data_IF_340850608314
#
_entry.id   IF_340850608314
#
_cell.length_a   1.000
_cell.length_b   1.000
_cell.length_c   1.000
_cell.angle_alpha   90.00
_cell.angle_beta   90.00
_cell.angle_gamma   90.00
#
_symmetry.space_group_name_H-M   'P 1'
#
loop_
_entity.id
_entity.type
_entity.pdbx_description
1 polymer ?
#
# COMPACT_ATOMS: atom_id res chain seq x y z
N UNK A 1 -3.25 -11.38 -16.50
CA UNK A 1 -3.60 -10.00 -15.82
C UNK A 1 -2.50 -8.95 -16.12
N UNK A 2 -2.88 -7.29 -16.13
CA UNK A 2 -1.73 -6.60 -16.43
C UNK A 2 -1.44 -6.36 -15.10
N UNK A 3 0.02 -5.78 -15.07
CA UNK A 3 -0.16 -5.17 -13.63
C UNK A 3 -0.63 -3.60 -13.19
N UNK A 4 -1.21 -3.44 -12.93
CA UNK A 4 -1.93 -2.24 -12.37
C UNK A 4 -1.82 -1.19 -11.23
N UNK A 5 -0.95 -0.31 -10.90
CA UNK A 5 -0.35 0.53 -9.67
C UNK A 5 -1.53 1.40 -9.39
N UNK A 6 -1.92 1.24 -8.56
CA UNK A 6 -3.00 2.33 -7.79
C UNK A 6 -2.19 3.22 -6.53
N UNK A 7 -2.77 4.55 -6.26
CA UNK A 7 -2.74 5.33 -5.18
C UNK A 7 -3.85 5.48 -4.76
N UNK A 8 -3.88 5.48 -3.35
CA UNK A 8 -4.96 5.81 -2.54
C UNK A 8 -4.52 6.72 -1.30
N UNK A 9 -5.74 7.57 -0.88
CA UNK A 9 -5.14 8.13 0.39
C UNK A 9 -5.80 7.04 2.00
N UNK A 10 -4.51 6.92 2.95
CA UNK A 10 -4.29 5.92 3.33
C UNK A 10 -4.44 7.24 4.89
N UNK A 11 -5.27 6.90 6.03
CA UNK A 11 -4.99 7.35 7.97
C UNK A 11 -3.95 6.09 8.21
N UNK A 12 -2.74 6.88 8.04
CA UNK A 12 -1.63 6.44 8.58
C UNK A 12 -1.60 6.60 10.58
N UNK A 13 -2.05 7.15 10.97
CA UNK A 13 -2.56 7.23 11.90
C UNK A 13 -3.11 6.29 12.76
N UNK A 14 -4.43 6.13 12.13
CA UNK A 14 -5.38 4.74 12.17
C UNK A 14 -4.35 3.40 12.37
N UNK A 15 -4.10 3.31 11.02
CA UNK A 15 -2.90 2.07 11.01
C UNK A 15 -2.23 1.81 11.90
N UNK A 16 -1.37 2.57 12.67
CA UNK A 16 -0.19 2.82 13.80
C UNK A 16 -0.70 2.54 15.25
N UNK A 17 -1.84 3.52 15.30
CA UNK A 17 -2.77 3.51 16.34
C UNK A 17 -3.30 2.14 16.60
N UNK A 18 -4.13 1.50 15.65
CA UNK A 18 -5.42 0.33 15.81
C UNK A 18 -4.82 -0.60 15.55
N UNK A 19 -4.55 -0.40 14.08
CA UNK A 19 -4.13 -1.67 13.34
C UNK A 19 -2.69 -2.74 13.87
N UNK A 20 -2.01 -1.90 13.45
CA UNK A 20 -0.64 -2.60 14.34
C UNK A 20 -0.75 -2.81 15.50
N UNK A 21 -1.21 -2.32 16.65
CA UNK A 21 -1.44 -3.49 18.13
C UNK A 21 -2.62 -4.31 17.89
N UNK A 22 -3.21 -4.33 16.93
CA UNK A 22 -4.44 -5.86 16.71
C UNK A 22 -3.59 -6.45 16.34
N UNK A 23 -3.11 -6.26 14.85
CA UNK A 23 -1.91 -7.23 14.45
C UNK A 23 -1.32 -8.42 15.31
N UNK A 24 -0.61 -7.23 15.89
CA UNK A 24 0.53 -7.84 16.95
C UNK A 24 0.10 -8.66 18.40
N UNK A 25 -1.80 -8.83 18.28
CA UNK A 25 -2.76 -9.28 19.33
C UNK A 25 -3.06 -10.59 18.08
N UNK A 26 -2.68 -11.03 17.15
CA UNK A 26 -3.47 -11.56 16.38
C UNK A 26 -5.12 -11.24 16.19
N UNK A 27 -5.36 -10.24 16.04
CA UNK A 27 -6.74 -9.78 15.58
C UNK A 27 -7.80 -9.93 16.96
N UNK A 28 -6.68 -10.69 17.91
CA UNK A 28 -7.81 -11.04 18.71
C UNK A 28 -8.92 -10.08 19.53
N UNK A 29 -8.35 -8.61 19.46
CA UNK A 29 -9.31 -7.63 19.75
C UNK A 29 -10.30 -6.80 18.80
N UNK A 30 -9.93 -7.81 17.52
CA UNK A 30 -10.70 -7.27 16.53
C UNK A 30 -11.23 -8.75 15.44
N UNK A 31 -12.48 -9.44 16.08
CA UNK A 31 -13.00 -10.50 15.77
C UNK A 31 -13.51 -10.07 14.49
N UNK A 32 -13.89 -9.28 14.45
CA UNK A 32 -14.47 -8.55 13.26
C UNK A 32 -13.89 -8.60 11.96
N UNK A 33 -12.88 -7.96 12.11
CA UNK A 33 -11.45 -8.15 10.90
C UNK A 33 -11.08 -9.47 10.20
N UNK A 34 -11.03 -10.29 11.45
CA UNK A 34 -10.58 -11.74 10.94
C UNK A 34 -11.60 -12.36 10.26
N UNK A 35 -13.13 -12.56 10.84
CA UNK A 35 -14.29 -13.45 10.41
C UNK A 35 -14.67 -12.15 8.99
N UNK A 36 -14.33 -10.91 8.96
CA UNK A 36 -14.63 -10.62 7.50
C UNK A 36 -14.00 -10.94 6.65
N UNK A 37 -12.52 -11.00 6.53
CA UNK A 37 -11.43 -11.78 5.94
C UNK A 37 -11.61 -13.33 5.75
N UNK A 38 -12.25 -14.21 6.80
CA UNK A 38 -12.74 -15.32 6.06
C UNK A 38 -13.52 -15.52 5.16
N UNK A 39 -14.79 -15.00 5.48
CA UNK A 39 -15.85 -14.67 4.42
C UNK A 39 -15.46 -13.98 3.08
N UNK A 40 -14.40 -13.41 2.98
CA UNK A 40 -13.57 -13.15 1.28
C UNK A 40 -12.94 -14.30 1.09
N UNK A 41 -12.43 -15.47 1.79
CA UNK A 41 -12.02 -16.39 1.63
C UNK A 41 -12.54 -17.79 0.86
N UNK A 42 -12.09 -18.74 -0.34
CA UNK A 42 -12.76 -19.83 -0.54
C UNK A 42 -13.26 -20.98 0.32
N UNK A 43 -14.70 -21.15 0.22
CA UNK A 43 -14.95 -21.85 1.88
C UNK A 43 -14.57 -21.66 2.83
N UNK A 44 -14.56 -20.11 3.31
CA UNK A 44 -14.44 -19.64 4.46
C UNK A 44 -12.91 -20.03 4.86
N UNK A 45 -12.04 -21.13 4.31
CA UNK A 45 -11.00 -21.50 4.98
C UNK A 45 -9.67 -20.63 5.08
N UNK A 46 -8.56 -20.37 5.43
CA UNK A 46 -7.54 -19.51 5.82
C UNK A 46 -6.88 -20.17 6.63
N UNK A 47 -5.61 -21.17 6.47
CA UNK A 47 -4.42 -21.38 7.75
C UNK A 47 -3.78 -20.55 8.62
N UNK A 48 -3.95 -18.63 8.15
CA UNK A 48 -3.58 -18.26 8.94
C UNK A 48 -4.70 -18.26 10.30
N UNK A 49 -3.91 -18.49 11.66
CA UNK A 49 -4.38 -18.57 12.66
C UNK A 49 -4.27 -17.07 13.58
N UNK A 50 -5.03 -16.53 14.93
CA UNK A 50 -4.42 -16.24 15.46
C UNK A 50 -2.68 -15.51 15.92
N UNK A 51 -2.66 -16.60 16.27
CA UNK A 51 -1.30 -17.13 16.83
C UNK A 51 -0.16 -16.68 16.02
N UNK A 52 -0.39 -17.22 14.45
CA UNK A 52 0.73 -17.14 13.22
C UNK A 52 0.27 -15.54 13.12
N UNK A 53 -0.68 -15.07 13.47
CA UNK A 53 -0.62 -13.25 12.75
C UNK A 53 -0.16 -12.73 13.42
N UNK A 54 -0.24 -12.64 15.11
CA UNK A 54 0.72 -12.50 15.82
C UNK A 54 1.98 -12.65 15.99
N UNK A 55 2.51 -13.43 15.74
CA UNK A 55 3.99 -14.10 15.48
C UNK A 55 4.28 -13.11 14.10
N UNK A 56 3.86 -13.31 12.82
CA UNK A 56 4.20 -12.08 11.83
C UNK A 56 4.71 -11.09 12.34
N UNK A 57 3.43 -10.59 12.69
CA UNK A 57 3.60 -9.19 13.16
C UNK A 57 4.05 -8.33 14.16
N UNK A 58 4.83 -9.27 14.90
CA UNK A 58 5.42 -9.21 15.93
C UNK A 58 6.65 -9.00 15.12
N UNK A 59 7.37 -9.09 14.31
CA UNK A 59 8.81 -9.40 13.84
C UNK A 59 9.27 -8.30 12.61
N UNK A 60 7.71 -7.29 13.01
CA UNK A 60 7.91 -5.77 12.29
C UNK A 60 8.99 -5.04 12.87
N UNK A 61 9.74 -4.17 12.14
CA UNK A 61 10.56 -2.73 13.24
C UNK A 61 8.88 -1.46 12.97
N UNK A 62 9.23 -0.61 13.69
CA UNK A 62 8.29 0.23 14.51
C UNK A 62 7.15 0.80 13.21
N UNK A 63 8.29 1.00 11.82
CA UNK A 63 7.53 1.82 10.69
C UNK A 63 6.80 0.37 9.90
N UNK A 64 6.43 -1.02 10.76
CA UNK A 64 5.69 -1.53 9.75
C UNK A 64 6.03 -1.90 8.64
N UNK A 65 7.41 -2.06 7.91
CA UNK A 65 7.50 -1.91 6.52
C UNK A 65 8.77 -3.31 6.36
N UNK A 66 9.66 -3.46 7.37
CA UNK A 66 10.68 -4.26 7.01
C UNK A 66 10.24 -5.52 8.06
N UNK A 67 10.35 -6.71 7.30
CA UNK A 67 10.08 -7.29 7.99
C UNK A 67 11.64 -8.20 7.89
N UNK A 68 12.05 -9.05 8.79
CA UNK A 68 13.33 -9.57 9.49
C UNK A 68 13.68 -10.66 8.28
N UNK A 69 14.86 -10.54 7.56
CA UNK A 69 14.87 -11.13 6.04
C UNK A 69 14.88 -11.08 5.09
N UNK A 70 13.47 -10.21 5.14
CA UNK A 70 12.66 -10.08 2.98
C UNK A 70 14.17 -8.69 2.51
N UNK A 71 14.60 -7.81 2.93
CA UNK A 71 15.63 -6.96 2.59
C UNK A 71 16.69 -7.42 2.24
N UNK A 72 16.99 -8.51 2.85
CA UNK A 72 18.02 -9.41 2.62
C UNK A 72 18.24 -10.08 1.26
N UNK A 73 16.99 -10.69 0.80
CA UNK A 73 17.03 -10.83 -0.59
C UNK A 73 16.67 -10.11 -1.59
N UNK A 74 16.94 -9.49 -1.86
CA UNK A 74 16.60 -8.74 -3.09
C UNK A 74 17.11 -8.81 -4.38
N UNK A 75 17.85 -10.23 -4.37
CA UNK A 75 18.53 -11.37 -5.35
C UNK A 75 17.73 -12.37 -5.54
N UNK A 76 16.46 -12.88 -5.06
CA UNK A 76 15.79 -13.66 -4.52
C UNK A 76 14.78 -13.88 -3.85
N UNK A 77 13.52 -12.77 -3.78
CA UNK A 77 12.24 -12.39 -3.07
C UNK A 77 11.65 -13.58 -3.64
N UNK A 78 11.27 -14.19 -4.93
CA UNK A 78 10.76 -15.76 -4.66
C UNK A 78 11.23 -16.78 -3.98
N UNK A 79 12.50 -16.78 -4.04
CA UNK A 79 12.51 -17.89 -2.93
C UNK A 79 12.17 -17.60 -1.38
N UNK A 80 12.41 -16.66 -1.22
CA UNK A 80 11.52 -15.88 0.43
C UNK A 80 10.46 -16.23 0.49
N UNK A 81 9.46 -16.18 -0.57
CA UNK A 81 7.89 -16.20 -0.60
C UNK A 81 7.95 -17.99 -0.81
N UNK A 82 8.32 -18.64 -1.74
CA UNK A 82 8.44 -19.95 -1.74
C UNK A 82 8.23 -20.82 -0.47
N UNK A 83 9.37 -20.09 0.25
CA UNK A 83 9.81 -20.64 1.52
C UNK A 83 8.63 -20.66 2.87
N UNK A 84 7.49 -19.68 2.33
CA UNK A 84 6.80 -19.07 3.57
C UNK A 84 5.24 -19.44 3.07
N UNK A 85 4.66 -20.94 3.18
CA UNK A 85 3.23 -21.03 2.73
C UNK A 85 2.01 -19.94 3.46
N UNK A 86 2.17 -19.10 4.58
CA UNK A 86 1.62 -18.25 4.87
C UNK A 86 1.56 -16.75 4.09
N UNK A 87 2.58 -16.70 3.60
CA UNK A 87 2.81 -15.40 2.47
C UNK A 87 1.96 -14.38 1.95
N UNK A 88 0.67 -15.52 1.21
CA UNK A 88 -0.25 -15.19 0.01
C UNK A 88 -1.19 -14.72 1.10
N UNK A 89 -1.24 -15.58 1.73
CA UNK A 89 -2.57 -15.25 3.13
C UNK A 89 -2.57 -14.15 3.83
N UNK A 90 -1.00 -13.90 4.13
CA UNK A 90 -0.89 -12.72 4.81
C UNK A 90 -0.86 -11.27 4.04
N UNK A 91 -0.55 -11.30 2.82
CA UNK A 91 -0.27 -10.54 1.91
C UNK A 91 -2.02 -9.80 1.99
N UNK A 92 -3.15 -11.19 1.50
CA UNK A 92 -4.27 -10.74 1.38
C UNK A 92 -5.21 -10.49 2.53
N UNK A 93 -4.64 -11.04 3.74
CA UNK A 93 -5.31 -10.04 5.08
C UNK A 93 -4.95 -8.87 5.15
N UNK A 94 -3.75 -8.39 4.95
CA UNK A 94 -2.73 -7.19 5.03
C UNK A 94 -3.78 -6.33 4.32
N UNK A 95 -3.76 -6.65 2.62
CA UNK A 95 -4.75 -5.62 1.62
C UNK A 95 -6.24 -5.51 2.45
N UNK A 96 -7.40 -6.75 2.88
CA UNK A 96 -8.80 -6.72 3.31
C UNK A 96 -8.65 -5.50 4.47
N UNK A 97 -7.20 -5.77 5.35
CA UNK A 97 -7.84 -4.59 6.48
C UNK A 97 -7.67 -3.35 6.42
N UNK A 98 -6.37 -3.31 5.20
CA UNK A 98 -6.10 -1.52 5.03
C UNK A 98 -7.30 -1.02 4.46
N UNK A 99 -7.99 -1.96 3.54
CA UNK A 99 -9.34 -1.07 2.84
C UNK A 99 -9.98 -1.51 3.50
N UNK A 100 -10.27 -2.04 4.23
CA UNK A 100 -11.46 -2.03 5.47
C UNK A 100 -11.35 -0.75 6.48
N UNK A 101 -10.52 -0.66 6.96
CA UNK A 101 -10.19 0.45 8.05
C UNK A 101 -9.42 1.58 7.89
N UNK A 102 -8.46 1.55 6.81
CA UNK A 102 -7.48 2.18 6.57
C UNK A 102 -7.33 3.30 5.59
N UNK A 103 -7.94 3.00 4.32
CA UNK A 103 -7.73 3.57 3.07
C UNK A 103 -9.33 3.46 2.49
N UNK A 104 -9.04 4.40 1.18
CA UNK A 104 -10.38 4.49 0.47
C UNK A 104 -10.11 3.33 -0.72
N UNK A 105 -11.22 2.84 -0.96
CA UNK A 105 -10.86 2.03 -2.10
C UNK A 105 -10.78 2.44 -3.21
N UNK A 106 -11.73 3.41 -4.39
CA UNK A 106 -11.26 3.97 -4.89
C UNK A 106 -10.07 4.73 -5.23
N UNK A 107 -9.37 3.98 -6.00
CA UNK A 107 -8.02 4.89 -6.82
C UNK A 107 -7.93 6.35 -6.67
N UNK A 108 -7.50 7.74 -6.28
CA UNK A 108 -6.87 8.62 -7.15
C UNK A 108 -6.26 8.30 -8.27
N UNK A 109 -5.43 7.98 -8.65
CA UNK A 109 -4.59 7.69 -9.54
C UNK A 109 -4.33 5.83 -9.73
N UNK A 110 -4.72 5.59 -11.13
CA UNK A 110 -4.10 4.61 -11.90
C UNK A 110 -2.93 4.68 -12.47
N UNK A 111 -1.39 3.93 -12.25
CA UNK A 111 -0.71 4.46 -12.94
C UNK A 111 0.03 3.30 -14.12
N UNK A 112 -1.32 2.49 -14.42
CA UNK A 112 -1.14 1.33 -15.45
C UNK A 112 0.25 0.57 -14.98
N UNK A 113 0.79 -0.35 -16.22
CA UNK A 113 1.86 -0.92 -16.01
C UNK A 113 3.25 -0.35 -15.85
N UNK A 114 3.50 0.88 -15.54
CA UNK A 114 4.28 1.82 -15.27
C UNK A 114 5.12 1.85 -14.37
N UNK A 115 3.96 2.08 -13.18
CA UNK A 115 4.23 2.82 -11.76
C UNK A 115 4.39 4.29 -11.77
N UNK A 116 4.15 4.68 -10.31
CA UNK A 116 4.86 6.15 -9.97
C UNK A 116 6.18 6.65 -10.39
N UNK A 117 7.12 6.04 -10.22
CA UNK A 117 8.69 6.36 -10.42
C UNK A 117 9.29 6.61 -12.03
N UNK A 118 8.20 5.64 -12.82
CA UNK A 118 8.17 5.83 -14.33
C UNK A 118 7.39 6.72 -15.16
N UNK A 119 6.35 6.68 -14.30
CA UNK A 119 5.74 8.02 -14.73
C UNK A 119 6.11 9.40 -14.80
N UNK A 120 6.80 9.41 -13.54
CA UNK A 120 7.43 11.00 -12.90
C UNK A 120 9.11 10.82 -13.27
N UNK A 121 9.50 10.14 -13.80
CA UNK A 121 10.40 9.65 -14.22
C UNK A 121 11.45 10.81 -14.86
N UNK A 122 11.20 12.41 -15.12
CA UNK A 122 11.83 13.67 -15.35
C UNK A 122 11.37 14.19 -14.09
N UNK A 123 11.00 13.96 -13.35
CA UNK A 123 11.28 14.48 -12.07
C UNK A 123 13.00 14.31 -11.06
N UNK A 124 13.60 15.05 -11.21
CA UNK A 124 15.32 15.65 -10.73
C UNK A 124 15.21 14.13 -9.67
N UNK A 125 16.67 13.59 -10.08
CA UNK A 125 17.18 12.40 -8.93
C UNK A 125 17.59 13.17 -8.04
N UNK A 126 17.82 13.89 -7.28
CA UNK A 126 17.75 14.84 -5.94
C UNK A 126 17.07 15.54 -5.21
N UNK A 127 16.01 15.19 -5.75
CA UNK A 127 14.11 15.70 -5.21
C UNK A 127 13.87 14.67 -4.12
N UNK A 128 13.13 15.69 -3.07
CA UNK A 128 12.57 15.15 -2.26
C UNK A 128 11.60 13.94 -2.70
N UNK A 129 10.88 14.43 -4.03
CA UNK A 129 9.93 13.93 -4.12
C UNK A 129 10.43 12.37 -5.07
N UNK A 130 11.34 12.60 -5.60
CA UNK A 130 12.18 11.38 -6.43
C UNK A 130 12.08 10.29 -5.41
N UNK A 131 13.09 11.00 -4.32
CA UNK A 131 13.54 9.86 -3.17
C UNK A 131 11.90 8.99 -2.68
N UNK A 132 11.13 9.66 -2.22
CA UNK A 132 9.91 9.53 -1.93
C UNK A 132 8.86 8.56 -2.74
N UNK A 133 9.01 8.75 -4.29
CA UNK A 133 8.63 7.84 -5.27
C UNK A 133 9.10 6.35 -5.49
N UNK A 134 10.49 6.31 -4.96
CA UNK A 134 11.63 5.52 -4.97
C UNK A 134 11.30 4.76 -3.71
N UNK A 135 10.80 5.28 -3.09
CA UNK A 135 10.43 4.47 -1.52
C UNK A 135 9.21 3.71 -1.23
N UNK A 136 8.25 4.81 -1.71
CA UNK A 136 6.68 3.85 -2.45
C UNK A 136 6.59 2.55 -2.83
N UNK A 137 7.57 3.09 -4.15
CA UNK A 137 7.71 1.43 -5.07
C UNK A 137 8.79 0.96 -4.47
N UNK A 138 9.35 0.40 -3.34
CA UNK A 138 10.14 -0.57 -3.32
C UNK A 138 8.87 -1.88 -2.37
N UNK A 139 8.92 -2.12 -3.27
CA UNK A 139 8.31 -4.07 -2.87
C UNK A 139 8.47 -4.01 -1.49
N UNK A 140 7.29 -4.48 -0.52
CA UNK A 140 7.02 -5.28 0.68
C UNK A 140 7.16 -6.60 1.04
N UNK A 141 6.91 -7.38 1.78
CA UNK A 141 6.25 -8.50 2.65
C UNK A 141 4.75 -8.19 1.77
N UNK A 142 4.06 -7.53 1.84
CA UNK A 142 2.75 -7.52 2.21
C UNK A 142 2.36 -7.30 0.36
N UNK A 143 3.25 -7.49 -0.53
CA UNK A 143 2.92 -7.59 -1.99
C UNK A 143 3.49 -8.71 -2.45
N UNK A 144 2.65 -9.90 -2.79
CA UNK A 144 3.04 -11.18 -3.21
C UNK A 144 2.50 -11.26 -5.06
N UNK A 145 3.72 -12.07 -5.90
CA UNK A 145 3.40 -12.36 -6.88
C UNK A 145 3.08 -10.98 -7.95
N UNK A 146 3.22 -9.89 -7.64
CA UNK A 146 3.12 -8.60 -8.00
C UNK A 146 1.58 -8.39 -8.00
N UNK A 147 1.05 -8.36 -6.93
CA UNK A 147 -0.61 -8.58 -6.36
C UNK A 147 -0.24 -7.77 -5.04
N UNK A 148 -1.07 -7.12 -4.55
CA UNK A 148 -1.66 -6.47 -2.99
C UNK A 148 -1.11 -5.01 -2.80
N UNK A 149 -0.42 -5.32 -1.51
CA UNK A 149 0.53 -3.60 -0.93
C UNK A 149 2.03 -3.64 -1.33
N UNK A 150 1.84 -2.80 -2.31
CA UNK A 150 3.71 -2.46 -2.41
C UNK A 150 4.20 -1.63 -1.17
N UNK A 151 3.67 -0.88 -0.87
CA UNK A 151 4.35 0.05 0.08
C UNK A 151 3.26 1.43 0.80
N UNK A 152 3.64 1.81 1.61
CA UNK A 152 2.83 3.37 2.25
C UNK A 152 3.88 4.44 2.36
N UNK A 153 3.33 5.22 2.45
CA UNK A 153 4.21 6.83 3.32
C UNK A 153 2.76 7.29 4.08
N UNK A 154 3.56 8.22 4.87
CA UNK A 154 2.65 8.90 6.51
C UNK A 154 2.50 10.21 5.98
N UNK A 155 1.20 10.94 6.84
CA UNK A 155 0.90 12.83 6.06
C UNK A 155 2.51 13.25 6.07
N UNK A 156 3.55 13.20 7.02
CA UNK A 156 4.36 13.97 6.71
C UNK A 156 5.30 13.80 5.73
N UNK A 157 5.38 12.65 4.94
CA UNK A 157 5.83 12.43 3.50
C UNK A 157 4.66 13.21 2.85
N UNK A 158 3.54 13.36 2.93
CA UNK A 158 2.79 13.83 1.93
C UNK A 158 2.92 15.72 1.71
N UNK A 159 3.17 15.95 3.31
CA UNK A 159 3.66 17.26 3.26
C UNK A 159 5.30 17.87 2.52
N UNK A 160 6.34 16.62 2.64
CA UNK A 160 7.43 16.72 2.09
C UNK A 160 7.14 16.85 0.35
N UNK A 161 6.38 15.98 -0.12
CA UNK A 161 5.85 15.75 -1.43
C UNK A 161 4.90 17.28 -2.27
N UNK A 162 4.51 18.23 -1.13
CA UNK A 162 3.80 18.98 -1.24
C UNK A 162 4.62 20.49 -1.75
N UNK A 163 5.69 20.54 -0.13
CA UNK A 163 6.51 21.35 -0.54
C UNK A 163 7.32 21.19 -1.77
N UNK A 164 8.02 19.77 -2.18
CA UNK A 164 8.82 19.91 -3.53
C UNK A 164 7.81 19.21 -4.67
N UNK A 165 6.65 20.20 -4.70
CA UNK A 165 5.63 20.04 -6.12
C UNK A 165 5.90 20.10 -7.37
N UNK A 166 6.57 21.16 -7.21
CA UNK A 166 7.51 22.03 -8.16
C UNK A 166 8.25 21.64 -8.82
N UNK A 167 8.98 19.52 -7.97
CA UNK A 167 10.17 18.90 -8.91
C UNK A 167 9.67 18.11 -9.74
N UNK A 168 8.25 17.90 -9.18
CA UNK A 168 7.53 16.45 -10.28
C UNK A 168 7.23 16.94 -11.39
N UNK A 169 7.66 16.12 -12.31
CA UNK A 169 7.23 16.16 -13.43
C UNK A 169 7.51 14.71 -14.18
N UNK A 170 6.17 15.06 -14.82
CA UNK A 170 6.06 13.82 -15.88
C UNK A 170 7.24 13.13 -16.95
N UNK A 171 7.09 12.21 -17.23
CA UNK A 171 8.22 11.32 -18.18
C UNK A 171 7.52 12.15 -20.05
N UNK A 172 8.62 12.20 -20.64
CA UNK A 172 7.92 13.08 -22.06
C UNK A 172 6.80 12.08 -22.93
N UNK A 173 7.01 11.05 -22.77
CA UNK A 173 5.62 10.10 -23.24
C UNK A 173 4.35 10.08 -22.63
N UNK A 174 4.26 10.36 -21.53
CA UNK A 174 3.27 11.18 -20.96
C UNK A 174 2.27 11.76 -21.06
N UNK A 175 3.17 13.18 -21.43
CA UNK A 175 2.86 14.36 -21.52
C UNK A 175 1.94 14.58 -23.03
N UNK A 176 2.43 13.93 -23.98
CA UNK A 176 1.38 13.60 -24.94
C UNK A 176 0.36 12.90 -24.93
N UNK A 177 0.03 12.15 -24.32
CA UNK A 177 -0.88 10.99 -23.71
C UNK A 177 -1.76 11.61 -22.80
N UNK A 178 -1.35 12.40 -21.95
CA UNK A 178 -2.62 13.37 -20.65
C UNK A 178 -2.11 14.65 -19.86
N UNK A 179 -1.66 15.44 -21.24
CA UNK A 179 -2.12 16.96 -20.89
C UNK A 179 -2.37 17.29 -19.96
N UNK A 180 -3.51 17.04 -19.81
CA UNK A 180 -4.59 18.07 -18.44
C UNK A 180 -4.65 17.04 -17.30
N UNK A 181 -3.97 15.62 -17.04
CA UNK A 181 -4.44 14.75 -16.19
C UNK A 181 -3.45 15.10 -14.95
N UNK A 182 -2.40 15.44 -15.23
CA UNK A 182 -1.19 15.67 -13.86
C UNK A 182 -0.89 17.06 -13.30
N UNK A 183 -0.64 18.15 -13.71
CA UNK A 183 0.30 19.16 -13.52
C UNK A 183 -0.99 20.02 -12.21
N UNK A 184 -2.26 19.91 -12.69
CA UNK A 184 -3.07 19.96 -11.85
C UNK A 184 -3.77 19.02 -10.79
N UNK A 185 -4.27 18.33 -11.12
CA UNK A 185 -5.01 16.66 -10.65
C UNK A 185 -4.02 16.30 -8.82
N UNK A 186 -2.70 16.03 -9.94
CA UNK A 186 -1.59 15.44 -8.74
C UNK A 186 -1.69 16.79 -7.45
N UNK A 187 -1.05 17.61 -7.21
CA UNK A 187 -1.22 18.81 -6.63
C UNK A 187 -2.28 18.94 -6.32
N UNK A 188 -3.44 18.83 -6.67
CA UNK A 188 -4.93 18.94 -5.52
C UNK A 188 -5.23 17.79 -4.92
N UNK A 189 -4.81 16.75 -5.76
CA UNK A 189 -4.67 15.80 -4.99
C UNK A 189 -4.46 15.96 -3.49
N UNK A 190 -2.91 16.12 -3.46
CA UNK A 190 -1.72 15.74 -2.21
C UNK A 190 -2.21 16.68 -1.28
N UNK A 191 -2.79 18.07 -1.97
CA UNK A 191 -3.19 19.35 -0.97
C UNK A 191 -4.99 18.57 -0.29
N UNK A 192 -5.65 17.70 -1.16
CA UNK A 192 -6.86 17.27 -0.35
C UNK A 192 -6.18 16.19 0.55
N UNK A 193 -5.27 15.42 0.26
CA UNK A 193 -4.59 14.08 1.30
C UNK A 193 -4.04 14.91 2.63
N UNK A 194 -3.06 15.85 2.42
CA UNK A 194 -2.76 16.66 3.50
C UNK A 194 -3.65 17.54 4.42
N UNK A 195 -4.88 18.12 4.01
CA UNK A 195 -5.84 18.91 4.24
C UNK A 195 -6.41 17.90 5.99
N UNK A 196 -6.61 17.04 4.79
CA UNK A 196 -7.03 15.52 6.02
C UNK A 196 -6.03 14.68 6.59
N UNK A 197 -4.98 15.03 6.69
CA UNK A 197 -3.52 14.88 7.49
C UNK A 197 -3.54 13.07 7.27
N UNK A 198 -4.01 12.76 5.79
CA UNK A 198 -3.49 11.26 5.69
C UNK A 198 -2.06 10.92 4.70
N UNK A 199 -1.85 9.85 4.98
CA UNK A 199 -0.69 9.16 3.60
C UNK A 199 -1.05 9.07 2.62
N UNK A 200 -0.32 8.18 2.06
CA UNK A 200 -1.21 7.23 0.50
C UNK A 200 -0.72 5.43 1.24
N UNK A 201 -1.28 5.11 0.28
CA UNK A 201 -1.44 3.60 -0.10
C UNK A 201 -0.88 3.46 -1.40
N UNK A 202 0.01 2.78 -2.07
CA UNK A 202 0.36 1.95 -2.95
C UNK A 202 0.28 0.43 -3.58
N UNK A 203 -0.44 0.11 -4.46
CA UNK A 203 -1.24 -0.98 -4.40
C UNK A 203 -0.95 -1.54 -5.76
N UNK A 204 -0.29 -2.90 -5.86
CA UNK A 204 -1.03 -3.59 -7.27
C UNK A 204 -1.80 -4.70 -7.75
N UNK A 205 -2.40 -4.55 -8.38
CA UNK A 205 -3.75 -5.91 -9.06
C UNK A 205 -4.18 -6.20 -7.82
N UNK A 206 -4.88 -5.03 -7.05
CA UNK A 206 -5.91 -5.50 -5.54
C UNK A 206 -6.69 -6.13 -5.89
N UNK A 207 -6.74 -7.55 -5.25
CA UNK A 207 -8.33 -7.88 -4.76
C UNK A 207 -9.42 -7.15 -4.54
N UNK A 208 -10.53 -7.44 -5.38
CA UNK A 208 -11.91 -6.69 -4.74
C UNK A 208 -12.19 -6.95 -3.71
N UNK A 209 -12.38 -7.09 -2.42
CA UNK A 209 -12.85 -7.11 -1.39
C UNK A 209 -13.99 -6.52 -0.68
N UNK A 210 -14.69 -5.91 -1.31
CA UNK A 210 -16.03 -5.37 -1.67
C UNK A 210 -16.82 -5.96 -1.10
N UNK A 211 -17.05 -6.14 0.44
CA UNK A 211 -18.39 -6.99 1.27
C UNK A 211 -19.31 -5.70 0.82
N UNK A 212 -20.51 -6.48 0.30
CA UNK A 212 -21.70 -5.80 -0.59
C UNK A 212 -22.63 -5.06 0.99
N UNK A 213 -22.22 -3.55 1.13
CA UNK A 213 -23.58 -3.26 2.41
C UNK A 213 -22.36 -2.20 3.45
N UNK A 214 -20.80 -1.61 3.15
CA UNK A 214 -20.48 -0.86 3.67
C UNK A 214 -19.94 0.49 3.25
N UNK A 215 -20.85 1.22 2.38
CA UNK A 215 -20.66 2.45 2.02
C UNK A 215 -19.50 3.15 3.41
N UNK A 216 -19.12 3.38 3.53
CA UNK A 216 -18.08 4.63 4.73
C UNK A 216 -19.04 5.74 4.56
N UNK A 217 -19.54 5.67 5.38
CA UNK A 217 -20.51 7.22 5.82
C UNK A 217 -19.65 8.53 6.39
#
# INVERSE_FOLDING_TARGET
MGLFYTLHPFDSDKFYREIVPSLKKGLTDRPDLFEGYKRTCINEKTELTPDLIASIASQFDTEFKSYPGYNAYSTDVFTFRDERDWIEEWSSLFQFIIFQECAFYEPEFTFGKSGIALMYDNTPANSVAKDIFTTIERATIFSCYSIGIVNWIKNEDVKLLLLDAKSIRLANRYKEEFPDLYDYNFDRFLTLVDRHSLGLVYGVDLLDYRVPGRTLS
#
